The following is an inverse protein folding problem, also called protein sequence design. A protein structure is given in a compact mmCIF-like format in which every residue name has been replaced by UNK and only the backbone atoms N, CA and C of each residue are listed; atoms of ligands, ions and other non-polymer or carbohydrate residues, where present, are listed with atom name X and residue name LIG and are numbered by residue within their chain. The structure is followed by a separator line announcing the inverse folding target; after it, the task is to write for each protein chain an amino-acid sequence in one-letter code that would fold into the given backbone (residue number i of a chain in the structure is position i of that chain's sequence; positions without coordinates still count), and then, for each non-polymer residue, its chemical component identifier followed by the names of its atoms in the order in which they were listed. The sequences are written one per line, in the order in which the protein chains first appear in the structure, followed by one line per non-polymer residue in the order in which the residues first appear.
data_IF_046501644686
#
_entry.id   IF_046501644686
#
_cell.length_a   1.000
_cell.length_b   1.000
_cell.length_c   1.000
_cell.angle_alpha   90.00
_cell.angle_beta   90.00
_cell.angle_gamma   90.00
#
_symmetry.space_group_name_H-M   'P 1'
#
loop_
_entity.id
_entity.type
_entity.pdbx_description
1 polymer ?
#
# COMPACT_ATOMS: atom_id res chain seq x y z
N UNK A 1 28.68 -40.03 19.92
CA UNK A 1 27.95 -40.99 20.37
C UNK A 1 27.30 -41.84 19.18
N UNK A 2 27.08 -42.76 18.80
CA UNK A 2 26.76 -43.51 17.76
C UNK A 2 25.53 -44.63 18.54
N UNK A 3 24.25 -44.58 18.25
CA UNK A 3 23.68 -45.82 18.22
C UNK A 3 22.74 -46.25 16.73
N UNK A 4 22.97 -47.21 16.13
CA UNK A 4 23.03 -48.45 15.68
C UNK A 4 21.32 -48.64 15.49
N UNK A 5 21.09 -49.18 14.39
CA UNK A 5 20.18 -50.04 13.68
C UNK A 5 19.87 -51.64 14.29
N UNK A 6 19.07 -51.83 14.43
CA UNK A 6 18.74 -53.61 14.50
C UNK A 6 18.23 -53.91 12.97
N UNK A 7 18.82 -55.22 12.19
CA UNK A 7 18.37 -55.85 11.44
C UNK A 7 17.66 -56.98 11.89
N UNK A 8 16.30 -57.78 11.56
CA UNK A 8 16.35 -59.00 11.98
C UNK A 8 15.87 -59.73 10.52
N UNK A 9 15.98 -61.05 10.15
CA UNK A 9 16.32 -61.63 8.77
C UNK A 9 14.97 -62.58 8.52
N UNK A 10 15.17 -63.10 7.27
CA UNK A 10 14.67 -63.65 6.77
C UNK A 10 14.18 -65.64 7.03
N UNK A 11 13.44 -66.33 6.72
CA UNK A 11 12.96 -67.34 7.02
C UNK A 11 12.25 -68.03 5.93
N UNK A 12 13.09 -69.11 5.11
CA UNK A 12 12.20 -69.70 4.10
C UNK A 12 11.39 -70.54 4.83
N UNK A 13 10.51 -71.08 4.10
CA UNK A 13 9.60 -73.07 4.75
C UNK A 13 9.18 -72.91 3.23
N UNK A 14 10.08 -74.00 2.36
CA UNK A 14 9.13 -74.90 1.06
C UNK A 14 8.03 -76.21 2.08
N UNK A 15 7.04 -76.34 1.14
CA UNK A 15 6.54 -77.86 1.24
C UNK A 15 5.71 -77.91 -0.09
N UNK A 16 5.67 -78.70 -0.79
CA UNK A 16 5.18 -79.11 -2.04
C UNK A 16 4.18 -79.99 -1.86
N UNK A 17 3.18 -80.27 -3.09
CA UNK A 17 2.62 -81.25 -3.20
C UNK A 17 1.41 -81.45 -3.74
N UNK A 18 0.42 -81.56 -4.48
CA UNK A 18 -0.97 -82.65 -4.63
C UNK A 18 -1.48 -81.67 -6.49
N UNK A 19 -1.13 -82.32 -7.20
CA UNK A 19 -2.27 -82.34 -8.43
C UNK A 19 -3.38 -82.54 -8.27
N UNK A 20 -4.55 -81.92 -9.17
CA UNK A 20 -5.86 -82.94 -9.21
C UNK A 20 -6.37 -81.70 -10.72
N UNK A 21 -6.23 -81.95 -11.86
CA UNK A 21 -6.94 -81.41 -12.40
C UNK A 21 -8.70 -81.76 -12.71
N UNK A 22 -9.13 -80.82 -12.59
CA UNK A 22 -10.89 -81.11 -12.72
C UNK A 22 -11.25 -79.97 -13.67
N UNK A 23 -11.37 -80.43 -14.82
CA UNK A 23 -12.33 -79.64 -16.23
C UNK A 23 -13.33 -79.14 -15.52
N UNK A 24 -13.94 -77.93 -15.12
CA UNK A 24 -15.54 -77.66 -15.57
C UNK A 24 -15.21 -76.80 -16.26
N UNK A 25 -15.78 -77.25 -17.40
CA UNK A 25 -17.16 -76.19 -18.68
C UNK A 25 -17.89 -74.92 -18.13
N UNK A 26 -17.35 -73.95 -17.25
CA UNK A 26 -17.75 -73.24 -17.43
C UNK A 26 -18.86 -72.07 -18.89
N UNK A 27 -20.09 -71.85 -18.62
CA UNK A 27 -20.12 -71.04 -19.74
C UNK A 27 -19.51 -69.54 -19.23
N UNK A 28 -19.53 -69.42 -20.96
CA UNK A 28 -18.48 -68.19 -21.64
C UNK A 28 -20.16 -67.05 -21.03
N UNK A 29 -19.71 -66.22 -19.91
CA UNK A 29 -20.47 -65.08 -19.31
C UNK A 29 -20.71 -64.02 -20.59
N UNK A 30 -21.68 -63.80 -21.32
CA UNK A 30 -21.10 -62.62 -22.64
C UNK A 30 -20.96 -61.43 -21.76
N UNK A 31 -19.53 -60.61 -21.81
CA UNK A 31 -19.59 -59.76 -21.48
C UNK A 31 -20.76 -58.60 -21.65
N UNK A 32 -21.01 -57.96 -20.61
CA UNK A 32 -22.04 -56.54 -21.63
C UNK A 32 -21.57 -55.91 -22.42
N UNK A 33 -21.81 -55.85 -23.52
CA UNK A 33 -21.06 -54.87 -24.51
C UNK A 33 -21.31 -53.31 -23.84
N UNK A 34 -20.55 -52.65 -24.04
CA UNK A 34 -21.09 -51.23 -23.38
C UNK A 34 -21.93 -50.71 -24.43
N UNK A 35 -23.53 -50.72 -23.31
CA UNK A 35 -24.33 -50.05 -24.12
C UNK A 35 -24.27 -48.51 -24.55
N UNK A 36 -24.50 -48.40 -26.18
CA UNK A 36 -24.54 -47.10 -26.24
C UNK A 36 -25.64 -46.45 -25.43
N UNK A 37 -25.62 -45.69 -24.30
CA UNK A 37 -26.63 -44.69 -24.47
C UNK A 37 -26.67 -44.00 -25.19
N UNK A 38 -28.24 -43.79 -25.00
CA UNK A 38 -28.85 -42.48 -25.69
C UNK A 38 -27.80 -41.17 -25.61
N UNK A 39 -28.41 -40.40 -26.52
CA UNK A 39 -27.55 -38.76 -26.80
C UNK A 39 -28.35 -38.18 -24.92
N UNK A 40 -26.94 -37.79 -24.39
CA UNK A 40 -27.14 -37.09 -23.05
C UNK A 40 -27.87 -35.63 -23.24
N UNK A 41 -29.05 -35.75 -22.39
CA UNK A 41 -29.65 -34.10 -22.50
C UNK A 41 -28.76 -33.27 -21.72
N UNK A 42 -28.38 -32.16 -22.75
CA UNK A 42 -27.70 -31.42 -22.15
C UNK A 42 -28.15 -29.70 -22.65
N UNK A 43 -28.32 -29.25 -21.13
CA UNK A 43 -28.31 -27.57 -21.52
C UNK A 43 -27.21 -26.95 -22.28
N UNK A 44 -27.47 -25.45 -22.83
CA UNK A 44 -26.54 -25.36 -23.46
C UNK A 44 -27.13 -23.57 -23.41
N UNK A 45 -26.00 -22.78 -23.49
CA UNK A 45 -26.00 -21.53 -23.31
C UNK A 45 -25.32 -21.53 -24.83
N UNK A 46 -25.35 -20.02 -25.55
CA UNK A 46 -24.21 -19.30 -26.81
C UNK A 46 -23.54 -18.37 -25.90
N UNK A 47 -22.21 -18.40 -25.91
CA UNK A 47 -21.27 -17.62 -25.26
C UNK A 47 -21.31 -16.42 -26.22
N UNK A 48 -21.52 -15.03 -24.94
CA UNK A 48 -21.15 -13.77 -25.81
C UNK A 48 -19.91 -13.21 -25.38
N UNK A 49 -19.40 -12.64 -26.09
CA UNK A 49 -17.91 -11.48 -25.65
C UNK A 49 -18.86 -10.48 -24.93
N UNK A 50 -18.18 -9.88 -23.85
CA UNK A 50 -18.86 -8.97 -22.67
C UNK A 50 -17.04 -8.29 -22.22
N UNK A 51 -17.70 -6.70 -21.94
CA UNK A 51 -16.36 -6.18 -21.72
C UNK A 51 -16.56 -6.14 -19.78
N UNK A 52 -15.81 -6.79 -19.94
CA UNK A 52 -15.60 -6.93 -18.26
C UNK A 52 -14.33 -6.07 -17.28
N UNK A 53 -14.39 -5.23 -16.28
CA UNK A 53 -13.97 -5.01 -15.69
C UNK A 53 -12.67 -5.42 -15.29
N UNK A 54 -11.23 -4.64 -15.47
CA UNK A 54 -9.94 -5.99 -15.03
C UNK A 54 -9.65 -5.32 -13.88
N UNK A 55 -9.74 -5.80 -13.16
CA UNK A 55 -8.80 -5.24 -11.50
C UNK A 55 -8.58 -6.41 -10.94
N UNK A 56 -7.45 -5.75 -10.07
CA UNK A 56 -6.63 -6.35 -9.44
C UNK A 56 -6.48 -6.02 -7.87
N UNK A 57 -6.37 -7.34 -7.20
CA UNK A 57 -6.37 -6.72 -5.26
C UNK A 57 -5.26 -7.09 -5.05
N UNK A 58 -4.50 -6.06 -3.90
CA UNK A 58 -3.19 -6.29 -3.77
C UNK A 58 -3.46 -5.68 -2.05
N UNK A 59 -2.04 -6.29 -1.82
CA UNK A 59 -2.27 -5.95 0.04
C UNK A 59 -1.19 -4.99 0.05
N UNK A 60 -2.09 -4.21 0.86
CA UNK A 60 -1.22 -2.91 1.35
C UNK A 60 -1.26 -2.18 2.69
N UNK A 61 -0.22 -1.49 2.80
CA UNK A 61 -0.04 -1.51 4.70
C UNK A 61 -0.76 0.00 4.76
N UNK A 62 -1.11 0.53 5.70
CA UNK A 62 -1.22 2.16 6.01
C UNK A 62 -0.19 2.72 6.28
N UNK A 63 0.27 3.93 6.09
CA UNK A 63 1.56 5.08 6.55
C UNK A 63 0.88 6.15 7.20
N UNK A 64 1.75 7.01 7.63
CA UNK A 64 1.31 8.55 8.36
C UNK A 64 1.13 9.28 7.16
N UNK A 65 0.92 10.51 6.73
CA UNK A 65 1.02 11.65 5.95
C UNK A 65 1.66 12.19 6.04
N UNK A 66 2.17 12.11 7.74
CA UNK A 66 3.42 12.56 8.05
C UNK A 66 3.67 12.30 9.84
N UNK A 67 4.72 12.03 9.69
CA UNK A 67 4.94 11.87 11.39
C UNK A 67 6.10 11.99 11.70
N UNK A 68 6.27 13.16 12.78
CA UNK A 68 7.37 13.58 13.78
C UNK A 68 7.59 13.33 15.12
N UNK A 69 8.88 12.96 15.08
CA UNK A 69 9.43 12.65 16.89
C UNK A 69 9.71 14.57 17.05
N UNK A 70 8.64 14.59 18.29
CA UNK A 70 9.20 15.92 18.80
C UNK A 70 10.45 15.60 19.66
N UNK A 71 11.94 16.31 19.82
CA UNK A 71 12.45 16.29 20.78
C UNK A 71 13.28 17.95 20.79
N UNK A 72 13.74 18.11 22.27
CA UNK A 72 14.47 19.37 22.82
C UNK A 72 15.52 19.49 21.98
N UNK A 73 15.27 21.14 21.90
CA UNK A 73 16.69 21.17 20.78
C UNK A 73 17.60 22.27 22.29
N UNK A 74 17.05 22.29 23.36
CA UNK A 74 17.93 23.02 24.13
C UNK A 74 18.00 21.85 25.69
N UNK A 75 19.28 21.85 26.88
CA UNK A 75 18.91 21.21 27.93
C UNK A 75 18.54 21.81 28.79
N UNK A 76 17.59 21.22 29.83
CA UNK A 76 17.24 21.41 30.29
C UNK A 76 16.16 20.33 31.44
N UNK A 77 15.01 21.14 32.71
CA UNK A 77 14.33 20.32 33.14
C UNK A 77 12.51 20.43 32.54
N UNK A 78 11.98 19.40 32.25
CA UNK A 78 10.57 19.98 31.68
C UNK A 78 9.43 20.43 33.23
N UNK A 79 9.27 22.05 32.84
CA UNK A 79 8.35 22.62 33.24
C UNK A 79 6.73 22.09 33.14
N UNK A 80 6.62 21.83 32.04
CA UNK A 80 5.41 21.62 31.60
C UNK A 80 4.77 21.16 30.46
N UNK A 81 3.52 20.05 30.58
CA UNK A 81 3.25 19.37 29.41
C UNK A 81 2.05 19.99 29.22
N UNK A 82 1.52 20.90 28.04
CA UNK A 82 0.42 21.90 27.60
C UNK A 82 -0.74 20.42 26.95
N UNK A 83 -0.14 20.43 25.97
CA UNK A 83 -1.29 19.49 25.37
C UNK A 83 -1.64 17.87 26.35
N UNK A 84 -3.11 17.44 25.69
CA UNK A 84 -3.66 16.17 25.78
C UNK A 84 -3.23 15.06 24.93
N UNK A 85 -2.94 14.53 25.75
CA UNK A 85 -2.29 12.87 24.88
C UNK A 85 -3.59 12.59 23.91
N UNK A 86 -3.68 12.53 22.44
CA UNK A 86 -4.61 11.68 21.61
C UNK A 86 -5.36 12.45 20.84
N UNK A 87 -5.42 13.79 21.53
CA UNK A 87 -6.22 15.25 21.07
C UNK A 87 -5.26 15.72 19.56
N UNK A 88 -6.01 16.52 18.87
CA UNK A 88 -5.25 17.08 17.63
C UNK A 88 -4.80 18.24 18.31
N UNK A 89 -3.37 18.61 18.05
CA UNK A 89 -2.98 19.77 17.83
C UNK A 89 -2.31 20.27 16.37
N UNK A 90 -1.82 21.70 16.66
CA UNK A 90 -1.97 22.90 15.31
C UNK A 90 -0.77 23.09 15.46
N UNK A 91 -0.22 23.09 14.05
CA UNK A 91 1.10 23.39 13.86
C UNK A 91 1.52 24.63 14.73
N UNK A 92 2.72 25.24 15.82
CA UNK A 92 2.68 25.58 16.50
C UNK A 92 1.95 25.88 17.46
N UNK A 93 1.41 25.44 17.83
CA UNK A 93 0.66 25.07 19.29
C UNK A 93 2.03 24.17 20.73
N UNK A 94 2.63 24.92 21.53
CA UNK A 94 3.40 24.88 22.78
C UNK A 94 2.88 23.54 22.96
N UNK A 95 4.03 22.24 22.88
CA UNK A 95 3.45 20.72 23.66
C UNK A 95 4.42 20.52 25.35
N UNK A 96 5.30 21.12 25.42
CA UNK A 96 6.52 21.11 26.40
C UNK A 96 6.57 22.62 26.53
N UNK A 97 7.18 22.75 27.78
CA UNK A 97 7.90 23.75 28.35
C UNK A 97 8.79 23.72 29.00
N UNK A 98 10.10 23.51 28.67
CA UNK A 98 11.29 23.61 29.83
C UNK A 98 11.49 25.14 30.82
N UNK A 99 12.35 24.87 32.01
CA UNK A 99 12.81 25.86 32.68
C UNK A 99 13.66 26.65 31.85
N UNK A 100 12.51 28.10 31.82
CA UNK A 100 13.12 29.34 30.98
C UNK A 100 14.31 30.42 31.55
N UNK A 101 14.10 30.05 32.97
CA UNK A 101 14.86 31.25 33.91
C UNK A 101 16.46 31.42 33.33
N UNK A 102 17.18 30.72 33.39
CA UNK A 102 18.62 30.66 33.08
C UNK A 102 18.67 31.66 31.32
N UNK A 103 17.95 30.77 30.84
CA UNK A 103 18.00 31.27 29.30
C UNK A 103 17.60 32.74 29.29
N UNK A 104 16.61 33.23 30.23
CA UNK A 104 16.04 34.56 30.63
C UNK A 104 17.20 35.75 30.82
N UNK A 105 17.95 34.81 31.64
CA UNK A 105 19.02 35.59 32.37
C UNK A 105 20.40 36.10 30.80
N UNK A 106 20.45 34.85 30.13
CA UNK A 106 21.32 34.60 29.30
C UNK A 106 20.50 35.64 28.02
N UNK A 107 19.92 36.37 27.91
CA UNK A 107 19.18 37.05 27.11
C UNK A 107 19.55 38.44 27.72
N UNK A 108 18.89 38.82 29.00
CA UNK A 108 19.09 39.82 29.72
C UNK A 108 20.72 40.44 29.39
N UNK A 109 22.02 39.37 29.74
CA UNK A 109 23.33 39.73 30.15
C UNK A 109 23.98 40.05 28.09
N UNK A 110 23.19 39.11 27.17
CA UNK A 110 23.59 39.75 25.76
C UNK A 110 22.52 41.48 25.70
N UNK A 111 21.58 41.43 25.93
CA UNK A 111 21.30 42.64 25.83
C UNK A 111 21.87 43.96 26.36
N UNK A 112 22.75 44.06 27.73
CA UNK A 112 23.61 44.80 28.28
C UNK A 112 24.61 44.69 27.52
N UNK A 113 25.50 43.76 26.72
CA UNK A 113 26.61 43.79 26.21
C UNK A 113 25.92 44.64 24.49
N UNK A 114 25.37 44.17 23.98
CA UNK A 114 24.74 45.45 22.56
C UNK A 114 24.62 46.65 23.02
N UNK A 115 23.99 46.56 24.40
CA UNK A 115 24.01 48.28 24.81
C UNK A 115 25.18 48.85 25.11
N UNK A 116 26.20 47.91 25.59
CA UNK A 116 27.62 48.42 25.97
C UNK A 116 28.26 48.66 24.41
N UNK A 117 28.28 48.03 23.44
CA UNK A 117 28.78 47.99 22.42
C UNK A 117 28.54 49.32 21.38
N UNK A 118 26.84 49.33 21.57
CA UNK A 118 25.91 51.10 21.08
C UNK A 118 26.40 51.99 21.80
N UNK A 119 26.68 52.34 22.92
CA UNK A 119 27.62 52.95 22.96
C UNK A 119 28.46 53.51 23.12
N UNK A 120 29.66 52.46 22.86
CA UNK A 120 31.17 52.22 22.30
C UNK A 120 30.89 53.40 20.74
N UNK A 121 30.19 52.47 19.88
CA UNK A 121 29.85 53.28 18.43
C UNK A 121 30.07 54.39 18.65
N UNK A 122 28.88 54.88 19.52
CA UNK A 122 28.25 56.74 19.84
C UNK A 122 29.75 57.46 19.72
N UNK A 123 30.16 56.64 20.57
CA UNK A 123 31.70 57.63 21.11
C UNK A 123 32.74 57.51 20.43
N UNK A 124 33.08 56.45 19.32
CA UNK A 124 34.17 56.61 18.49
C UNK A 124 33.69 57.48 17.32
N UNK A 125 32.12 57.58 16.60
CA UNK A 125 31.70 58.05 16.12
C UNK A 125 31.28 59.76 16.45
N UNK A 126 31.35 60.54 17.46
CA UNK A 126 31.71 61.61 18.13
C UNK A 126 32.95 61.82 18.42
N UNK A 127 34.02 61.26 18.24
CA UNK A 127 35.26 61.36 18.08
C UNK A 127 36.02 61.39 17.43
N UNK A 128 35.33 60.94 15.57
CA UNK A 128 35.75 60.86 14.32
C UNK A 128 35.04 61.96 13.86
N UNK A 129 34.10 62.41 14.47
CA UNK A 129 33.53 64.13 14.08
C UNK A 129 34.25 64.92 14.33
N UNK A 130 34.52 64.58 16.00
CA UNK A 130 35.22 66.01 16.19
C UNK A 130 36.99 65.95 15.53
N UNK A 131 36.95 64.51 15.12
CA UNK A 131 38.29 64.67 14.44
C UNK A 131 38.52 65.79 13.17
N UNK A 132 37.12 65.32 12.46
CA UNK A 132 37.15 65.56 10.84
C UNK A 132 36.60 67.06 10.44
N UNK A 133 36.32 67.63 11.70
CA UNK A 133 35.96 69.14 12.28
C UNK A 133 37.12 70.05 12.49
N UNK A 134 38.35 69.56 13.10
CA UNK A 134 39.62 70.46 13.26
C UNK A 134 40.60 69.80 12.56
N UNK A 135 40.28 68.86 11.38
CA UNK A 135 41.81 68.67 10.59
C UNK A 135 42.11 69.75 9.91
N UNK A 136 43.20 69.85 9.63
CA UNK A 136 44.35 70.75 9.18
C UNK A 136 44.59 72.28 10.43
N UNK A 137 43.99 71.84 11.53
CA UNK A 137 44.24 73.12 12.83
C UNK A 137 44.36 72.37 13.73
N UNK A 138 45.18 71.57 13.65
CA UNK A 138 45.75 70.37 15.62
C UNK A 138 45.27 69.31 15.21
N UNK A 139 44.94 68.70 13.82
CA UNK A 139 44.70 67.18 14.30
C UNK A 139 45.28 67.02 12.61
N UNK A 140 46.03 65.49 12.40
CA UNK A 140 46.39 65.08 11.69
C UNK A 140 45.76 63.98 10.39
N UNK A 141 45.89 63.66 9.49
CA UNK A 141 44.89 62.97 8.23
C UNK A 141 45.42 61.57 8.76
N UNK A 142 46.20 61.15 9.53
CA UNK A 142 46.48 59.81 10.46
C UNK A 142 45.72 59.89 11.53
N UNK A 143 45.29 60.67 12.20
CA UNK A 143 44.21 61.00 13.30
C UNK A 143 42.79 60.54 13.03
N UNK A 144 42.55 61.17 11.82
CA UNK A 144 40.98 61.08 11.29
C UNK A 144 41.18 59.74 10.54
N UNK A 145 42.42 59.00 10.33
CA UNK A 145 41.89 57.40 9.63
C UNK A 145 41.80 56.61 10.81
N UNK A 146 42.89 56.66 11.89
CA UNK A 146 43.07 56.16 13.38
C UNK A 146 41.00 55.93 13.91
N UNK A 147 40.83 57.05 13.90
CA UNK A 147 39.88 57.42 14.78
C UNK A 147 38.43 56.60 13.49
N UNK A 148 38.32 56.85 12.34
CA UNK A 148 37.89 55.89 10.74
C UNK A 148 37.75 54.47 11.26
N UNK A 149 39.33 53.90 11.21
CA UNK A 149 39.69 52.48 12.32
C UNK A 149 38.84 52.13 13.40
N UNK A 150 38.30 52.86 14.14
CA UNK A 150 38.37 52.91 15.61
C UNK A 150 36.48 52.56 15.27
N UNK A 151 36.23 53.88 14.65
CA UNK A 151 34.32 53.27 14.49
C UNK A 151 34.40 52.59 13.57
N UNK A 152 34.86 51.97 12.75
CA UNK A 152 34.66 50.35 12.26
C UNK A 152 34.87 49.30 12.58
N UNK A 153 35.62 49.35 13.81
CA UNK A 153 35.94 48.27 14.99
C UNK A 153 34.84 48.14 15.84
N UNK A 154 34.18 49.12 16.81
CA UNK A 154 33.15 49.33 17.52
C UNK A 154 31.88 49.03 17.14
N UNK A 155 32.01 49.01 15.11
CA UNK A 155 30.54 48.51 14.88
C UNK A 155 30.70 47.19 14.29
N UNK A 156 32.22 46.51 13.67
CA UNK A 156 32.13 45.08 14.19
C UNK A 156 31.43 44.51 15.43
N UNK A 157 32.06 45.11 16.57
CA UNK A 157 32.11 44.53 17.62
C UNK A 157 30.50 44.58 18.06
N UNK A 158 29.62 45.75 17.65
CA UNK A 158 28.33 45.60 17.52
C UNK A 158 27.51 44.78 17.08
N UNK A 159 27.88 44.12 16.08
CA UNK A 159 27.57 43.07 15.33
C UNK A 159 27.75 41.76 15.66
N UNK A 160 28.76 41.56 16.39
CA UNK A 160 29.05 40.50 17.01
C UNK A 160 28.18 40.05 18.41
N UNK A 161 27.79 41.26 18.85
CA UNK A 161 26.70 40.85 20.33
C UNK A 161 25.70 41.09 19.79
N UNK A 162 24.86 41.73 18.54
CA UNK A 162 23.93 41.76 18.51
C UNK A 162 23.56 40.08 17.54
N UNK A 163 24.73 39.21 17.30
CA UNK A 163 24.61 37.95 17.10
C UNK A 163 24.78 37.15 17.91
N UNK A 164 25.51 37.73 19.29
CA UNK A 164 25.02 36.61 20.40
C UNK A 164 23.76 36.89 21.36
N UNK A 165 23.17 38.05 21.24
CA UNK A 165 21.95 38.39 21.73
C UNK A 165 21.17 37.60 20.74
N UNK A 166 20.97 37.54 19.34
CA UNK A 166 19.95 36.19 18.56
C UNK A 166 20.22 34.71 18.89
N UNK A 167 21.37 34.45 19.55
CA UNK A 167 21.65 33.09 19.79
C UNK A 167 21.04 32.94 21.24
N UNK A 168 21.27 33.61 21.82
CA UNK A 168 20.62 33.43 23.45
C UNK A 168 19.04 34.15 23.50
N UNK A 169 18.28 34.33 22.61
CA UNK A 169 16.89 34.81 21.96
C UNK A 169 16.33 33.32 21.26
N UNK A 170 17.06 32.89 20.49
CA UNK A 170 16.91 31.61 19.66
C UNK A 170 16.98 30.09 21.06
N UNK A 171 17.78 30.54 21.71
CA UNK A 171 17.88 29.60 22.99
C UNK A 171 16.47 29.08 24.36
N UNK A 172 16.13 30.76 23.76
CA UNK A 172 15.37 31.18 24.97
C UNK A 172 14.15 30.26 24.50
N UNK A 173 13.09 31.01 22.93
CA UNK A 173 12.41 30.21 22.39
C UNK A 173 12.00 28.46 22.13
N UNK A 174 13.52 28.48 22.12
CA UNK A 174 13.71 26.55 22.23
C UNK A 174 13.33 25.99 23.40
N UNK A 175 13.19 26.64 24.63
CA UNK A 175 12.74 26.34 25.67
C UNK A 175 10.65 25.65 25.72
N UNK A 176 9.95 26.50 24.68
CA UNK A 176 9.64 26.06 24.05
C UNK A 176 9.00 25.34 23.07
N UNK A 177 8.73 23.97 23.46
CA UNK A 177 8.49 23.26 22.49
C UNK A 177 7.45 22.61 21.85
N UNK A 178 7.61 23.27 20.51
CA UNK A 178 6.17 23.13 19.38
C UNK A 178 5.94 22.25 18.51
N UNK A 179 4.87 22.13 18.52
CA UNK A 179 4.29 21.03 16.89
C UNK A 179 4.88 21.72 15.89
N UNK A 180 5.81 20.89 14.34
CA UNK A 180 6.10 21.51 13.42
C UNK A 180 5.14 21.15 12.51
N UNK A 181 4.27 19.98 12.77
CA UNK A 181 2.74 19.19 12.10
C UNK A 181 1.93 19.86 13.05
N UNK A 182 0.58 20.19 12.06
CA UNK A 182 -0.68 19.47 12.61
C UNK A 182 -1.20 17.88 12.24
N UNK A 183 -1.11 17.54 13.65
CA UNK A 183 -1.73 16.13 13.64
C UNK A 183 -2.12 15.51 15.35
N UNK A 184 -2.31 14.53 15.85
CA UNK A 184 -2.58 13.97 16.74
C UNK A 184 -0.86 13.69 17.64
N UNK A 185 -1.06 14.21 18.46
CA UNK A 185 -0.13 14.12 19.88
C UNK A 185 -0.06 12.42 20.44
N UNK A 186 0.62 11.80 20.79
CA UNK A 186 0.99 10.97 21.59
C UNK A 186 1.18 10.73 22.81
N UNK A 187 0.79 9.98 23.42
CA UNK A 187 1.09 9.85 24.94
C UNK A 187 3.00 10.65 25.49
N UNK A 188 3.01 11.58 26.24
CA UNK A 188 4.51 12.01 26.36
C UNK A 188 5.42 10.60 27.38
N UNK A 189 6.40 10.78 26.67
CA UNK A 189 7.15 9.52 27.11
C UNK A 189 8.23 9.93 28.08
N UNK A 190 7.70 11.36 28.46
CA UNK A 190 8.90 12.28 29.90
C UNK A 190 7.65 12.64 31.01
N UNK A 191 8.15 13.14 31.72
CA UNK A 191 7.37 13.60 33.26
C UNK A 191 7.96 14.89 33.12
N UNK A 192 6.66 16.08 33.85
CA UNK A 192 7.16 17.03 34.66
C UNK A 192 8.21 16.92 35.84
N UNK A 193 9.35 17.29 35.66
CA UNK A 193 10.41 17.55 36.40
C UNK A 193 11.71 16.73 35.68
N UNK A 194 11.29 16.19 34.44
CA UNK A 194 12.03 15.02 34.13
C UNK A 194 13.04 16.07 33.38
N UNK A 195 14.99 15.74 33.19
CA UNK A 195 15.67 16.46 32.62
C UNK A 195 16.07 15.92 31.64
N UNK A 196 15.61 16.92 30.31
CA UNK A 196 16.23 16.75 29.29
C UNK A 196 17.66 17.10 28.46
N UNK A 197 17.82 16.37 26.93
CA UNK A 197 18.93 17.01 26.74
C UNK A 197 18.90 17.28 25.50
N UNK A 198 19.33 18.48 24.53
CA UNK A 198 19.51 18.63 23.56
C UNK A 198 19.78 17.77 22.31
N UNK A 199 18.68 17.09 21.34
CA UNK A 199 19.05 16.24 20.03
C UNK A 199 19.34 14.83 21.09
N UNK A 200 18.30 14.75 22.21
CA UNK A 200 18.60 13.10 22.40
C UNK A 200 17.73 11.98 21.75
N UNK A 201 18.26 10.85 21.98
CA UNK A 201 17.98 9.66 20.94
C UNK A 201 16.19 10.03 21.35
N UNK A 202 15.81 9.69 22.65
CA UNK A 202 14.38 9.87 22.52
C UNK A 202 13.29 10.56 22.43
N UNK A 203 12.40 10.72 21.59
CA UNK A 203 11.37 11.72 21.36
C UNK A 203 10.73 11.35 22.88
N UNK A 204 10.40 12.97 23.06
CA UNK A 204 9.32 13.44 24.14
C UNK A 204 8.17 13.06 23.75
N UNK A 205 7.53 12.75 22.59
CA UNK A 205 6.60 12.14 21.96
C UNK A 205 6.49 12.39 20.79
N UNK A 206 5.40 12.01 19.96
CA UNK A 206 4.87 11.86 18.24
C UNK A 206 3.93 12.45 18.13
N UNK A 207 4.21 13.46 16.91
CA UNK A 207 3.07 13.85 16.17
C UNK A 207 2.52 13.32 14.80
N UNK A 208 1.71 12.61 15.05
CA UNK A 208 0.97 11.84 13.57
C UNK A 208 -0.12 12.68 12.84
N UNK A 209 0.08 12.79 11.45
CA UNK A 209 -1.17 13.15 10.77
C UNK A 209 -1.97 12.35 9.97
N UNK A 210 -2.97 11.89 10.34
CA UNK A 210 -3.65 11.10 9.88
C UNK A 210 -4.82 11.35 9.18
N UNK A 211 -4.45 12.31 8.46
CA UNK A 211 -5.60 13.20 7.30
C UNK A 211 -5.35 13.51 6.34
N UNK A 212 -4.50 13.79 4.85
CA UNK A 212 -5.04 12.39 4.52
C UNK A 212 -4.14 11.19 4.56
N UNK A 213 -4.46 9.81 4.95
CA UNK A 213 -3.32 9.00 5.16
C UNK A 213 -2.96 8.07 3.04
N UNK A 214 -1.67 7.22 3.22
CA UNK A 214 -1.05 6.72 3.02
C UNK A 214 -1.39 5.29 2.58
N UNK A 215 -1.81 4.32 1.66
CA UNK A 215 -1.50 3.15 1.80
C UNK A 215 -0.13 2.52 0.53
N UNK A 216 0.66 2.26 1.06
CA UNK A 216 1.55 1.66 0.10
C UNK A 216 1.04 0.05 -0.01
N UNK A 217 1.71 0.09 -1.26
CA UNK A 217 1.41 -1.06 -2.02
C UNK A 217 2.61 -1.84 -2.87
N UNK A 218 2.35 -3.39 -2.87
CA UNK A 218 3.72 -3.56 -3.78
C UNK A 218 3.09 -4.76 -4.60
N UNK A 219 3.66 -4.30 -6.03
CA UNK A 219 3.41 -5.86 -6.65
C UNK A 219 4.54 -5.96 -7.79
N UNK A 220 4.77 -6.90 -8.31
CA UNK A 220 5.68 -7.41 -8.78
C UNK A 220 6.21 -6.91 -10.23
N UNK A 221 7.04 -6.76 -10.56
CA UNK A 221 7.51 -6.06 -11.52
C UNK A 221 7.16 -7.11 -13.15
N UNK A 222 6.83 -8.42 -12.99
CA UNK A 222 6.83 -9.20 -14.08
C UNK A 222 5.02 -8.55 -14.18
N UNK A 223 4.04 -8.49 -12.92
CA UNK A 223 2.64 -8.17 -13.17
C UNK A 223 2.73 -6.51 -14.25
N UNK A 224 3.61 -5.94 -13.83
CA UNK A 224 3.53 -4.54 -14.22
C UNK A 224 3.52 -5.05 -15.79
N UNK A 225 4.81 -5.67 -16.23
CA UNK A 225 5.27 -5.91 -17.73
C UNK A 225 3.83 -6.79 -18.40
N UNK A 226 2.94 -7.80 -18.05
CA UNK A 226 2.30 -8.80 -18.33
C UNK A 226 0.79 -7.31 -18.63
N UNK A 227 0.74 -6.21 -17.40
CA UNK A 227 -0.62 -5.94 -17.63
C UNK A 227 -0.69 -4.65 -18.71
N UNK A 228 1.28 -4.10 -19.11
CA UNK A 228 1.71 -3.40 -20.19
C UNK A 228 1.35 -3.76 -21.08
N UNK A 229 1.90 -5.46 -21.43
CA UNK A 229 1.22 -6.19 -22.82
C UNK A 229 0.21 -6.14 -23.54
N UNK A 230 -0.66 -6.53 -21.98
CA UNK A 230 -2.34 -6.55 -22.71
C UNK A 230 -2.87 -5.02 -22.92
N UNK A 231 -2.13 -3.94 -22.51
CA UNK A 231 -2.82 -2.75 -22.61
C UNK A 231 -2.25 -2.52 -24.68
N UNK A 232 -1.05 -2.63 -24.91
CA UNK A 232 -0.07 -2.08 -25.77
C UNK A 232 -0.58 -3.39 -27.07
N UNK A 233 -0.90 -4.67 -26.66
CA UNK A 233 -1.84 -5.34 -27.13
C UNK A 233 -3.21 -5.17 -27.75
N UNK A 234 -4.00 -4.66 -26.96
CA UNK A 234 -5.11 -4.05 -26.85
C UNK A 234 -6.30 -4.89 -26.62
N UNK A 235 -5.90 -6.08 -25.84
CA UNK A 235 -6.76 -6.54 -24.78
C UNK A 235 -7.07 -6.02 -24.09
N UNK A 236 -6.85 -5.15 -23.01
CA UNK A 236 -6.80 -4.60 -22.11
C UNK A 236 -6.82 -2.63 -22.47
N UNK A 237 -8.41 -2.49 -22.46
CA UNK A 237 -8.73 -1.27 -22.86
C UNK A 237 -8.58 0.18 -21.15
N UNK A 238 -7.46 0.85 -21.19
CA UNK A 238 -6.88 1.48 -20.08
C UNK A 238 -8.42 2.97 -20.08
N UNK A 239 -8.42 2.36 -18.79
CA UNK A 239 -9.74 3.23 -18.45
C UNK A 239 -8.87 4.98 -18.41
N UNK A 240 -9.37 5.92 -18.39
CA UNK A 240 -8.78 7.34 -18.24
C UNK A 240 -8.81 7.70 -16.37
N UNK A 241 -9.15 7.16 -15.73
CA UNK A 241 -8.99 7.10 -14.21
C UNK A 241 -8.87 5.83 -13.57
N UNK A 242 -7.75 5.50 -12.81
CA UNK A 242 -7.75 4.45 -12.05
C UNK A 242 -8.90 4.71 -11.15
N UNK A 243 -9.65 3.54 -10.40
CA UNK A 243 -10.85 3.63 -9.62
C UNK A 243 -9.90 2.39 -8.54
N UNK A 244 -9.77 3.14 -6.90
CA UNK A 244 -8.34 2.76 -6.29
C UNK A 244 -9.97 2.60 -5.22
N UNK A 245 -9.85 1.75 -4.56
CA UNK A 245 -10.96 1.18 -3.65
C UNK A 245 -10.20 0.39 -3.03
N UNK A 246 -10.60 0.69 -1.26
CA UNK A 246 -9.87 0.07 -0.12
C UNK A 246 -11.18 -0.58 0.38
N UNK A 247 -10.07 -2.24 1.08
CA UNK A 247 -11.04 -3.45 1.98
C UNK A 247 -10.65 -3.00 3.25
N UNK A 248 -11.34 -2.67 4.27
CA UNK A 248 -10.57 -3.26 5.89
C UNK A 248 -10.37 -4.32 6.14
N UNK A 249 -9.85 -4.55 7.43
CA UNK A 249 -9.49 -6.20 7.63
C UNK A 249 -10.74 -7.29 7.49
N UNK A 250 -11.67 -6.00 8.47
CA UNK A 250 -12.77 -6.58 8.44
C UNK A 250 -13.72 -7.11 7.34
N UNK A 251 -13.34 -7.02 6.14
CA UNK A 251 -14.05 -7.34 5.00
C UNK A 251 -14.92 -6.12 4.66
N UNK A 252 -15.32 -4.97 5.45
CA UNK A 252 -15.78 -3.98 5.15
C UNK A 252 -15.44 -3.33 3.73
N UNK A 253 -16.25 -2.43 2.81
CA UNK A 253 -15.85 -1.51 1.90
C UNK A 253 -15.13 -0.07 2.57
N UNK A 254 -13.92 0.16 2.33
CA UNK A 254 -13.84 1.90 2.76
C UNK A 254 -14.30 2.71 1.74
N UNK A 255 -15.04 3.94 2.53
CA UNK A 255 -16.44 4.79 1.59
C UNK A 255 -15.28 5.92 0.62
N UNK A 256 -13.98 6.07 1.42
CA UNK A 256 -13.30 7.32 0.38
C UNK A 256 -12.47 6.57 -1.20
N UNK A 257 -12.72 7.15 -1.94
CA UNK A 257 -11.81 6.43 -3.00
C UNK A 257 -9.95 6.73 -3.17
N UNK A 258 -9.82 5.88 -3.47
CA UNK A 258 -8.01 6.52 -3.36
C UNK A 258 -7.56 7.31 -4.60
N UNK A 259 -6.55 7.97 -4.40
CA UNK A 259 -5.65 8.65 -5.55
C UNK A 259 -4.37 7.99 -5.80
N UNK A 260 -3.74 7.76 -6.94
CA UNK A 260 -2.80 7.13 -6.73
C UNK A 260 -1.40 8.72 -6.57
N UNK A 261 -0.46 8.62 -5.82
CA UNK A 261 0.08 10.13 -5.69
C UNK A 261 1.24 9.66 -6.09
N UNK A 262 2.00 8.43 -5.90
CA UNK A 262 3.71 8.33 -6.42
C UNK A 262 3.50 7.03 -6.66
N UNK A 263 3.24 6.58 -8.65
CA UNK A 263 4.10 5.20 -9.34
C UNK A 263 5.10 4.58 -8.78
N UNK A 264 5.40 3.88 -8.29
CA UNK A 264 7.06 3.13 -8.27
C UNK A 264 7.88 3.67 -9.22
N UNK A 265 9.00 4.04 -8.88
CA UNK A 265 10.24 4.30 -9.77
C UNK A 265 11.45 3.57 -9.40
N UNK A 266 11.33 2.70 -8.91
CA UNK A 266 12.43 1.82 -8.49
C UNK A 266 11.82 0.10 -8.50
N UNK A 267 12.45 -0.51 -8.41
CA UNK A 267 12.01 -2.16 -8.32
C UNK A 267 13.39 -2.85 -7.75
N UNK A 268 12.61 -3.41 -6.24
CA UNK A 268 13.88 -3.87 -5.09
C UNK A 268 14.45 -4.75 -5.84
N UNK A 269 15.57 -4.72 -5.96
CA UNK A 269 16.87 -5.95 -6.35
C UNK A 269 16.51 -7.01 -5.41
N UNK A 270 15.84 -7.08 -4.27
CA UNK A 270 15.72 -8.37 -3.35
C UNK A 270 14.37 -9.23 -3.66
N UNK A 271 13.85 -8.15 -4.31
CA UNK A 271 12.52 -8.76 -3.95
C UNK A 271 11.25 -9.21 -5.38
N UNK A 272 12.26 -7.91 -6.29
CA UNK A 272 11.54 -7.59 -7.72
C UNK A 272 10.43 -7.30 -7.61
N UNK A 273 10.09 -6.39 -6.94
CA UNK A 273 8.73 -5.67 -6.24
C UNK A 273 8.80 -4.38 -6.35
N UNK A 274 7.66 -3.45 -7.22
CA UNK A 274 8.13 -2.33 -6.92
C UNK A 274 6.74 -1.94 -5.96
N UNK A 275 6.96 -0.63 -5.63
CA UNK A 275 6.36 -0.13 -4.61
C UNK A 275 5.32 1.32 -5.09
N UNK A 276 4.22 1.51 -5.03
CA UNK A 276 3.78 2.53 -5.24
C UNK A 276 2.53 2.99 -3.95
N UNK A 277 2.51 4.82 -4.12
CA UNK A 277 1.64 4.94 -3.08
C UNK A 277 0.75 5.58 -3.30
N UNK A 278 -0.70 5.39 -2.91
CA UNK A 278 -2.26 5.35 -3.04
C UNK A 278 -2.62 6.75 -1.83
N UNK A 279 -2.82 7.77 -1.81
CA UNK A 279 -3.75 8.64 -1.03
C UNK A 279 -5.17 8.22 -0.57
N UNK A 280 -5.84 8.23 0.79
CA UNK A 280 -6.79 8.66 0.80
C UNK A 280 -7.29 9.43 1.65
N UNK A 281 -8.71 10.30 1.65
CA UNK A 281 -9.15 10.77 3.02
C UNK A 281 -9.53 9.97 4.05
N UNK A 282 -9.04 10.18 5.06
CA UNK A 282 -9.58 9.81 6.44
C UNK A 282 -9.73 10.89 7.79
N UNK A 283 -10.92 11.09 7.53
CA UNK A 283 -11.66 12.45 8.26
C UNK A 283 -12.20 12.08 9.36
N UNK A 284 -12.50 10.92 9.45
CA UNK A 284 -13.04 9.65 10.71
C UNK A 284 -12.06 9.25 11.08
N UNK A 285 -10.53 9.17 10.77
CA UNK A 285 -9.42 7.94 11.28
C UNK A 285 -9.71 6.88 11.72
N UNK A 286 -10.59 6.31 10.91
CA UNK A 286 -10.75 4.71 10.45
C UNK A 286 -9.63 4.05 10.70
N UNK A 287 -8.64 4.83 9.67
CA UNK A 287 -7.83 4.22 9.07
C UNK A 287 -6.43 4.29 10.21
N UNK A 288 -5.29 3.51 10.96
CA UNK A 288 -4.41 3.74 11.23
C UNK A 288 -3.43 3.08 10.86
N UNK A 289 -2.15 4.28 10.82
CA UNK A 289 -0.38 3.71 10.22
C UNK A 289 -0.41 1.99 11.08
N UNK A 290 0.11 1.29 10.08
CA UNK A 290 0.67 -0.17 10.57
C UNK A 290 -0.65 -0.88 10.03
N UNK A 291 -1.73 -0.69 9.73
CA UNK A 291 -2.98 -1.77 9.40
C UNK A 291 -2.49 -1.90 7.97
N UNK A 292 -2.96 -3.39 7.94
CA UNK A 292 -3.03 -4.66 6.55
C UNK A 292 -4.29 -3.82 6.20
N UNK A 293 -4.29 -3.99 4.54
CA UNK A 293 -5.62 -3.46 3.49
C UNK A 293 -5.87 -3.83 2.63
N UNK A 294 -6.46 -4.23 1.87
CA UNK A 294 -6.48 -4.53 0.53
C UNK A 294 -7.19 -3.38 -0.42
N UNK A 295 -6.12 -3.44 -1.19
CA UNK A 295 -6.70 -2.30 -2.55
C UNK A 295 -7.14 -3.06 -3.23
N UNK A 296 -8.20 -2.16 -4.29
CA UNK A 296 -8.88 -2.85 -5.03
C UNK A 296 -8.97 -2.01 -6.61
N UNK A 297 -7.93 -2.40 -7.22
CA UNK A 297 -7.04 -1.14 -8.57
C UNK A 297 -8.37 -2.01 -9.49
N UNK A 298 -9.37 -1.08 -10.28
CA UNK A 298 -9.77 -1.46 -11.43
C UNK A 298 -9.05 -0.73 -12.83
N UNK A 299 -7.97 -1.08 -13.55
CA UNK A 299 -7.05 -0.52 -14.22
C UNK A 299 -7.64 -0.40 -15.81
N UNK A 300 -9.01 -1.16 -15.85
CA UNK A 300 -9.76 -0.55 -17.41
C UNK A 300 -10.66 -1.93 -17.83
N UNK A 301 -10.98 -1.88 -18.84
CA UNK A 301 -11.77 -3.07 -19.51
C UNK A 301 -11.32 -3.91 -20.10
N UNK A 302 -11.50 -5.71 -20.04
CA UNK A 302 -11.17 -6.06 -20.87
C UNK A 302 -12.17 -6.99 -21.72
N UNK A 303 -12.52 -7.09 -23.35
CA UNK A 303 -12.77 -7.99 -23.74
C UNK A 303 -13.28 -9.72 -23.39
N UNK A 304 -13.40 -10.20 -22.65
CA UNK A 304 -13.85 -11.06 -22.67
C UNK A 304 -14.97 -12.50 -22.46
N UNK A 305 -14.98 -13.51 -22.80
CA UNK A 305 -15.58 -14.34 -22.65
C UNK A 305 -16.21 -14.89 -20.91
N UNK A 306 -17.70 -14.78 -20.69
CA UNK A 306 -18.35 -14.99 -19.41
C UNK A 306 -18.52 -16.35 -18.97
N UNK A 307 -17.86 -17.60 -18.72
CA UNK A 307 -17.92 -18.76 -18.42
C UNK A 307 -18.57 -18.80 -16.88
N UNK A 308 -20.36 -19.30 -17.07
CA UNK A 308 -20.64 -19.70 -15.40
C UNK A 308 -19.85 -20.86 -14.32
N UNK A 309 -19.34 -19.92 -13.09
CA UNK A 309 -18.87 -21.43 -12.45
C UNK A 309 -18.89 -22.49 -12.47
N UNK A 310 -20.55 -22.44 -12.32
CA UNK A 310 -21.41 -23.70 -12.34
C UNK A 310 -21.28 -24.58 -13.43
N UNK A 311 -20.14 -24.23 -14.57
CA UNK A 311 -20.51 -25.09 -15.96
C UNK A 311 -18.99 -25.35 -16.09
N UNK A 312 -17.87 -25.32 -14.95
CA UNK A 312 -16.82 -25.32 -15.23
C UNK A 312 -16.60 -26.29 -14.20
N UNK A 313 -15.42 -27.11 -14.40
CA UNK A 313 -14.53 -28.07 -13.20
C UNK A 313 -12.94 -27.83 -12.97
N UNK A 314 -12.50 -27.93 -12.03
CA UNK A 314 -10.85 -27.90 -12.04
C UNK A 314 -10.25 -29.38 -11.89
N UNK A 315 -9.93 -29.71 -12.52
CA UNK A 315 -8.69 -30.84 -13.08
C UNK A 315 -7.80 -30.99 -11.89
N UNK A 316 -7.25 -32.41 -11.73
CA UNK A 316 -6.15 -32.57 -10.80
C UNK A 316 -5.00 -32.08 -11.07
N UNK A 317 -4.83 -30.86 -12.05
CA UNK A 317 -3.18 -30.41 -11.68
C UNK A 317 -3.79 -28.78 -11.58
N UNK A 318 -5.31 -28.60 -11.11
CA UNK A 318 -5.67 -27.16 -10.99
C UNK A 318 -6.37 -26.16 -12.06
N UNK A 319 -6.18 -27.05 -13.51
CA UNK A 319 -6.48 -26.37 -15.09
C UNK A 319 -8.31 -26.35 -15.02
N UNK A 320 -8.41 -25.08 -15.59
CA UNK A 320 -9.92 -24.94 -15.17
C UNK A 320 -10.54 -25.47 -16.74
N UNK A 321 -11.89 -26.19 -16.78
CA UNK A 321 -12.05 -26.93 -17.61
C UNK A 321 -13.47 -26.74 -18.07
N UNK A 322 -14.26 -26.65 -19.03
CA UNK A 322 -15.38 -26.36 -19.71
C UNK A 322 -15.92 -27.75 -20.61
N UNK A 323 -17.12 -27.92 -21.02
CA UNK A 323 -17.63 -28.92 -22.05
C UNK A 323 -18.38 -27.96 -22.68
N UNK A 324 -17.82 -27.91 -24.41
CA UNK A 324 -18.65 -27.44 -25.28
C UNK A 324 -19.39 -28.13 -26.73
N UNK A 325 -20.43 -27.90 -26.77
CA UNK A 325 -21.31 -28.71 -27.95
C UNK A 325 -20.98 -28.24 -29.26
N UNK A 326 -20.02 -29.52 -29.54
CA UNK A 326 -19.70 -29.00 -31.35
C UNK A 326 -20.64 -30.35 -32.24
N UNK A 327 -21.25 -29.99 -32.97
CA UNK A 327 -22.08 -31.12 -34.02
C UNK A 327 -22.16 -32.01 -33.10
N UNK A 328 -23.18 -32.02 -32.20
CA UNK A 328 -24.04 -32.50 -31.27
C UNK A 328 -23.19 -33.78 -30.26
N UNK A 329 -21.74 -32.98 -30.24
CA UNK A 329 -20.70 -34.17 -29.62
C UNK A 329 -20.44 -32.83 -28.00
N UNK A 330 -19.86 -34.12 -27.13
CA UNK A 330 -19.53 -33.08 -26.14
C UNK A 330 -17.88 -32.58 -26.03
N UNK A 331 -17.38 -31.82 -26.43
CA UNK A 331 -15.83 -31.69 -26.62
C UNK A 331 -15.32 -30.62 -25.27
N UNK A 332 -14.39 -31.15 -24.39
CA UNK A 332 -13.84 -31.15 -23.57
C UNK A 332 -12.58 -29.71 -23.49
N UNK A 333 -12.85 -28.80 -23.34
CA UNK A 333 -11.83 -27.58 -23.20
C UNK A 333 -11.01 -27.05 -22.12
N UNK A 334 -9.76 -26.92 -22.29
CA UNK A 334 -9.02 -26.18 -20.85
C UNK A 334 -9.01 -24.17 -21.20
N UNK A 335 -9.40 -23.96 -19.99
CA UNK A 335 -9.24 -22.70 -20.29
C UNK A 335 -8.44 -21.77 -19.62
N UNK A 336 -8.06 -20.80 -19.74
CA UNK A 336 -6.95 -19.75 -19.52
C UNK A 336 -8.55 -18.80 -18.84
N UNK A 337 -8.42 -18.45 -17.46
CA UNK A 337 -9.36 -17.80 -16.78
C UNK A 337 -8.05 -16.75 -16.15
N UNK A 338 -8.85 -15.58 -16.15
CA UNK A 338 -7.86 -13.95 -15.26
C UNK A 338 -9.22 -13.22 -14.36
N UNK A 339 -9.24 -14.17 -13.61
CA UNK A 339 -10.02 -13.84 -12.29
C UNK A 339 -12.48 -14.23 -12.32
N UNK A 340 -12.91 -13.71 -11.71
CA UNK A 340 -14.33 -13.54 -11.70
C UNK A 340 -14.68 -12.73 -12.07
N UNK A 341 -16.27 -12.30 -12.23
CA UNK A 341 -17.25 -10.93 -12.48
C UNK A 341 -18.28 -12.00 -12.49
N UNK A 342 -19.19 -11.48 -11.63
CA UNK A 342 -20.45 -12.15 -11.03
C UNK A 342 -20.98 -13.19 -11.65
N UNK A 343 -20.46 -14.10 -10.92
CA UNK A 343 -20.77 -15.43 -10.47
C UNK A 343 -20.04 -16.39 -11.92
N UNK A 344 -18.94 -15.86 -12.91
CA UNK A 344 -18.45 -15.90 -13.97
C UNK A 344 -17.36 -16.16 -13.69
N UNK A 345 -16.72 -17.18 -14.46
CA UNK A 345 -15.10 -17.06 -14.53
C UNK A 345 -14.35 -16.06 -16.04
N UNK A 346 -13.52 -14.64 -15.91
CA UNK A 346 -13.39 -14.27 -16.60
C UNK A 346 -12.48 -14.92 -17.97
N UNK A 347 -12.74 -15.33 -18.87
CA UNK A 347 -11.45 -16.48 -19.71
C UNK A 347 -11.49 -15.91 -21.43
N UNK A 348 -10.06 -15.69 -21.38
CA UNK A 348 -9.07 -15.08 -22.62
C UNK A 348 -9.06 -15.69 -23.51
N UNK A 349 -9.10 -17.49 -23.05
CA UNK A 349 -8.38 -18.34 -24.18
C UNK A 349 -9.17 -19.39 -23.52
N UNK A 350 -9.08 -20.70 -24.73
CA UNK A 350 -9.59 -22.09 -24.85
C UNK A 350 -11.09 -22.21 -24.87
N UNK A 351 -12.29 -20.59 -25.32
CA UNK A 351 -13.36 -20.61 -25.89
C UNK A 351 -13.78 -19.49 -26.04
N UNK A 352 -14.29 -19.61 -27.52
CA UNK A 352 -14.54 -18.48 -28.07
C UNK A 352 -16.14 -17.90 -28.14
N UNK A 353 -16.31 -16.54 -28.07
CA UNK A 353 -17.99 -16.15 -28.30
C UNK A 353 -18.64 -16.89 -29.47
N UNK A 354 -19.93 -17.28 -29.40
CA UNK A 354 -20.45 -17.80 -30.62
C UNK A 354 -20.50 -19.60 -30.53
N UNK A 355 -19.89 -20.17 -29.05
CA UNK A 355 -19.85 -21.47 -29.24
C UNK A 355 -20.61 -22.09 -28.17
N UNK A 356 -21.31 -23.45 -28.12
CA UNK A 356 -22.26 -24.03 -27.05
C UNK A 356 -21.81 -24.41 -25.85
N UNK A 357 -21.98 -23.60 -24.96
CA UNK A 357 -21.25 -24.27 -23.35
C UNK A 357 -22.08 -25.29 -22.98
N UNK A 358 -22.27 -26.30 -22.90
CA UNK A 358 -22.85 -27.13 -21.64
C UNK A 358 -22.92 -26.36 -20.29
N UNK A 359 -24.03 -26.19 -19.76
CA UNK A 359 -24.51 -25.36 -18.59
C UNK A 359 -25.36 -26.75 -17.60
N UNK A 360 -25.89 -27.87 -17.84
CA UNK A 360 -26.34 -28.73 -17.15
C UNK A 360 -26.19 -30.13 -18.06
N UNK A 361 -26.73 -31.12 -17.39
CA UNK A 361 -26.16 -32.66 -17.49
C UNK A 361 -24.84 -33.44 -17.19
N UNK A 362 -23.74 -31.77 -16.61
CA UNK A 362 -22.43 -32.16 -16.55
C UNK A 362 -22.02 -33.10 -15.66
N UNK A 363 -22.88 -33.97 -14.88
CA UNK A 363 -22.47 -35.06 -14.13
C UNK A 363 -22.15 -36.38 -14.74
N UNK A 364 -22.97 -36.22 -16.00
CA UNK A 364 -22.70 -37.81 -17.01
C UNK A 364 -21.65 -37.32 -17.94
N UNK A 365 -21.30 -35.95 -18.02
CA UNK A 365 -20.63 -35.84 -19.17
C UNK A 365 -19.02 -36.55 -19.16
N UNK A 366 -18.62 -36.72 -20.35
CA UNK A 366 -17.42 -37.49 -20.99
C UNK A 366 -17.56 -36.42 -22.29
N UNK A 367 -15.64 -36.29 -22.78
CA UNK A 367 -15.14 -35.99 -23.61
C UNK A 367 -15.64 -37.02 -24.96
N UNK A 368 -16.25 -36.70 -26.22
CA UNK A 368 -16.73 -37.34 -27.10
C UNK A 368 -18.42 -37.75 -26.56
N UNK A 369 -18.62 -37.64 -25.69
CA UNK A 369 -20.33 -37.88 -25.94
C UNK A 369 -21.24 -37.16 -26.40
N UNK A 370 -22.17 -38.05 -27.21
CA UNK A 370 -22.97 -37.46 -28.14
C UNK A 370 -24.57 -37.46 -27.06
N UNK A 371 -24.81 -35.81 -27.68
CA UNK A 371 -25.63 -34.57 -27.18
C UNK A 371 -26.86 -35.22 -28.09
N UNK A 372 -28.35 -34.39 -26.95
CA UNK A 372 -29.30 -33.74 -27.35
C UNK A 372 -29.31 -32.23 -26.59
N UNK A 373 -29.41 -31.66 -27.27
CA UNK A 373 -28.52 -29.95 -27.01
C UNK A 373 -30.16 -29.03 -26.68
N UNK A 374 -30.15 -28.50 -25.66
CA UNK A 374 -32.05 -28.00 -25.33
C UNK A 374 -30.94 -26.43 -24.94
N UNK A 375 -31.28 -25.34 -26.02
CA UNK A 375 -31.25 -24.26 -25.32
C UNK A 375 -31.70 -23.44 -23.44
N UNK A 376 -30.80 -23.12 -22.43
CA UNK A 376 -31.17 -22.69 -21.62
C UNK A 376 -30.73 -21.09 -21.17
N UNK A 377 -31.14 -20.79 -20.06
CA UNK A 377 -31.27 -19.20 -19.79
C UNK A 377 -30.84 -19.55 -18.28
N UNK A 378 -29.49 -18.86 -18.17
CA UNK A 378 -29.00 -19.30 -16.66
C UNK A 378 -29.39 -17.33 -16.13
N UNK A 379 -29.90 -17.22 -14.62
CA UNK A 379 -30.21 -16.62 -13.41
C UNK A 379 -29.24 -15.80 -13.06
N UNK A 380 -28.70 -14.71 -12.89
CA UNK A 380 -27.87 -14.14 -11.62
C UNK A 380 -26.93 -14.84 -11.04
N UNK A 381 -28.23 -15.72 -10.36
CA UNK A 381 -28.09 -16.53 -9.28
C UNK A 381 -27.36 -18.14 -9.62
N UNK A 382 -26.80 -18.17 -10.97
CA UNK A 382 -26.87 -19.52 -11.51
C UNK A 382 -28.10 -20.42 -11.73
N UNK A 383 -28.87 -20.34 -11.69
CA UNK A 383 -30.17 -21.47 -11.91
C UNK A 383 -30.46 -21.23 -13.41
N UNK A 384 -30.54 -22.78 -14.01
CA UNK A 384 -30.64 -23.05 -15.41
C UNK A 384 -32.34 -23.23 -15.40
N UNK A 385 -32.74 -22.46 -16.39
CA UNK A 385 -34.14 -22.87 -16.54
C UNK A 385 -34.24 -22.91 -18.30
N UNK A 386 -35.64 -23.87 -18.59
CA UNK A 386 -35.44 -23.85 -19.93
C UNK A 386 -35.81 -22.88 -20.50
N UNK A 387 -35.10 -22.35 -21.80
CA UNK A 387 -35.85 -21.22 -23.12
C UNK A 387 -36.85 -21.85 -23.29
N UNK A 388 -38.52 -21.45 -22.86
CA UNK A 388 -39.76 -21.27 -23.03
C UNK A 388 -39.74 -20.77 -24.62
N UNK A 389 -40.34 -21.08 -25.70
CA UNK A 389 -40.34 -20.62 -27.33
C UNK A 389 -41.26 -19.11 -27.15
N UNK A 390 -41.62 -18.61 -26.29
CA UNK A 390 -42.41 -18.07 -26.30
C UNK A 390 -42.33 -16.15 -25.89
N UNK A 391 -40.50 -16.00 -25.77
CA UNK A 391 -39.82 -14.87 -25.45
C UNK A 391 -39.32 -13.65 -26.69
N UNK A 392 -40.29 -14.30 -28.25
CA UNK A 392 -39.42 -13.84 -28.95
C UNK A 392 -40.59 -12.72 -30.25
N UNK A 393 -41.38 -12.42 -29.52
CA UNK A 393 -42.48 -11.66 -29.77
C UNK A 393 -43.37 -10.23 -28.89
N UNK A 394 -42.02 -9.70 -28.27
CA UNK A 394 -42.49 -7.94 -27.76
C UNK A 394 -41.36 -7.48 -27.38
N UNK A 395 -41.41 -6.55 -28.45
CA UNK A 395 -41.06 -4.99 -29.10
C UNK A 395 -39.43 -4.67 -29.00
#
# INVERSE_FOLDING_TARGET
MAYSSPRFPAALNWISAGAITLLMTLPAAAQPTPGRGGPIAAGIILLEEAQVPYSVTLPGRAVAYEEVDIRPRVDGTIRDIIYEAGRKVEKGDVLFRIEGDTFEVDVAAAEAEVARAKAAVTAAEATLSRYERLQGTGVTIEDVETARVAVLQNKAELSSSRAALKIAQLNLQRTEIQSPITGIAEVPNVSVGAVVTANQSDALTMVTRLDPIYIDVEESSKRLAEVRAMIEGGTLERGEDLDLSLTLENGAQYDQKGTLESPGTRVSTTTGTFEFRIRFDNPERRLLPGQFLRVKIELGTTRAVLVPQGATARAADGTLTAFVAVDDIAEQRELTEHGSYKNAWIVTDGISAGEALIVDGLTSMRDGASLKTVPVNISDTGVVTEQTADDSDEG
#
